data_IF_134737206969
#
_entry.id   IF_134737206969
#
_cell.length_a   1.000
_cell.length_b   1.000
_cell.length_c   1.000
_cell.angle_alpha   90.00
_cell.angle_beta   90.00
_cell.angle_gamma   90.00
#
_symmetry.space_group_name_H-M   'P 1'
#
loop_
_entity.id
_entity.type
_entity.pdbx_description
1 polymer ?
#
# COMPACT_ATOMS: atom_id res chain seq x y z
N UNK A 1 -17.24 -31.26 -10.61
CA UNK A 1 -17.94 -30.13 -9.47
C UNK A 1 -17.30 -29.73 -8.72
N UNK A 2 -16.77 -28.45 -8.06
CA UNK A 2 -15.74 -27.61 -7.75
C UNK A 2 -16.38 -28.23 -6.08
N UNK A 3 -14.72 -28.44 -4.79
CA UNK A 3 -15.64 -28.76 -3.81
C UNK A 3 -15.52 -27.71 -2.70
N UNK A 4 -16.83 -27.84 -1.71
CA UNK A 4 -16.88 -26.58 -1.10
C UNK A 4 -15.78 -26.09 -0.16
N UNK A 5 -14.82 -26.74 -0.17
CA UNK A 5 -13.59 -26.59 0.70
C UNK A 5 -12.60 -25.50 -0.34
N UNK A 6 -12.42 -25.90 -1.93
CA UNK A 6 -12.35 -25.66 -2.53
C UNK A 6 -12.03 -23.53 -2.86
N UNK A 7 -13.76 -23.44 -2.61
CA UNK A 7 -14.63 -22.17 -3.26
C UNK A 7 -14.67 -21.35 -1.36
N UNK A 8 -14.35 -22.33 -0.39
CA UNK A 8 -14.16 -21.33 0.70
C UNK A 8 -12.93 -20.83 0.76
N UNK A 9 -11.69 -21.99 0.62
CA UNK A 9 -10.51 -21.01 0.41
C UNK A 9 -9.86 -19.75 -0.66
N UNK A 10 -10.54 -19.93 -1.89
CA UNK A 10 -10.81 -18.83 -2.43
C UNK A 10 -11.27 -17.40 -2.80
N UNK A 11 -12.12 -17.76 -1.38
CA UNK A 11 -13.38 -16.91 -1.36
C UNK A 11 -12.01 -15.88 0.30
N UNK A 12 -11.66 -16.55 0.93
CA UNK A 12 -10.62 -15.37 1.97
C UNK A 12 -9.20 -15.48 1.03
N UNK A 13 -9.03 -15.78 0.36
CA UNK A 13 -7.55 -15.07 -0.34
C UNK A 13 -8.19 -13.47 -0.81
N UNK A 14 -9.46 -13.72 -1.86
CA UNK A 14 -9.75 -12.16 -2.03
C UNK A 14 -10.01 -11.05 -1.14
N UNK A 15 -10.80 -11.76 -0.51
CA UNK A 15 -11.45 -10.82 0.53
C UNK A 15 -9.88 -10.29 1.43
N UNK A 16 -9.02 -11.45 1.62
CA UNK A 16 -7.66 -10.61 2.73
C UNK A 16 -7.20 -9.64 1.76
N UNK A 17 -7.09 -9.78 0.45
CA UNK A 17 -6.38 -8.57 -0.32
C UNK A 17 -6.92 -7.29 -0.29
N UNK A 18 -8.24 -7.60 -0.46
CA UNK A 18 -9.22 -6.43 -0.55
C UNK A 18 -9.32 -5.66 0.64
N UNK A 19 -8.76 -6.07 1.66
CA UNK A 19 -8.91 -5.56 3.08
C UNK A 19 -7.30 -5.01 2.98
N UNK A 20 -6.16 -5.43 2.69
CA UNK A 20 -4.87 -5.15 2.75
C UNK A 20 -4.63 -3.71 2.28
N UNK A 21 -5.47 -3.94 0.59
CA UNK A 21 -5.41 -3.07 -0.23
C UNK A 21 -6.05 -1.66 0.37
N UNK A 22 -7.03 -1.76 1.07
CA UNK A 22 -8.30 -0.77 1.47
C UNK A 22 -7.46 -0.24 2.43
N UNK A 23 -6.89 -0.52 3.79
CA UNK A 23 -5.93 -0.29 4.87
C UNK A 23 -4.65 0.80 3.87
N UNK A 24 -4.35 0.24 3.26
CA UNK A 24 -3.23 1.15 2.18
C UNK A 24 -3.94 2.15 2.11
N UNK A 25 -5.08 2.42 1.30
CA UNK A 25 -5.57 3.60 0.20
C UNK A 25 -5.69 4.37 1.69
N UNK A 26 -6.62 3.71 2.65
CA UNK A 26 -6.80 4.34 3.80
C UNK A 26 -5.54 5.57 4.46
N UNK A 27 -4.36 4.58 4.69
CA UNK A 27 -3.72 5.32 5.31
C UNK A 27 -2.62 6.13 4.03
N UNK A 28 -2.97 6.48 3.10
CA UNK A 28 -2.56 7.18 2.04
C UNK A 28 -3.40 8.33 2.12
N UNK A 29 -4.48 8.32 2.23
CA UNK A 29 -5.91 9.66 2.03
C UNK A 29 -5.64 10.12 3.30
N UNK A 30 -5.32 9.63 4.63
CA UNK A 30 -4.76 9.96 5.68
C UNK A 30 -3.55 10.95 5.59
N UNK A 31 -2.28 10.22 5.46
CA UNK A 31 -1.08 11.21 4.36
C UNK A 31 -1.86 12.72 3.31
N UNK A 32 -2.18 12.42 2.66
CA UNK A 32 -2.94 14.02 2.01
C UNK A 32 -3.58 14.71 2.96
N UNK A 33 -4.38 14.18 3.25
CA UNK A 33 -5.36 14.78 4.08
C UNK A 33 -4.42 15.59 5.17
N UNK A 34 -3.62 15.36 5.73
CA UNK A 34 -2.62 15.85 7.12
C UNK A 34 -1.84 16.61 6.31
N UNK A 35 -1.06 16.29 5.01
CA UNK A 35 -0.05 17.42 4.51
C UNK A 35 -1.02 18.56 3.98
N UNK A 36 -2.17 18.41 3.40
CA UNK A 36 -3.15 19.74 3.24
C UNK A 36 -3.46 20.40 4.14
N UNK A 37 -3.49 19.83 6.10
CA UNK A 37 -3.65 20.36 7.00
C UNK A 37 -2.49 21.15 7.62
N UNK A 38 -1.49 20.61 7.06
CA UNK A 38 0.08 21.42 7.04
C UNK A 38 0.06 22.47 6.20
N UNK A 39 -0.16 22.35 4.78
CA UNK A 39 -0.41 23.38 3.99
C UNK A 39 -1.20 24.41 4.52
N UNK A 40 -2.57 24.23 5.03
CA UNK A 40 -3.14 25.58 5.94
C UNK A 40 -2.85 25.73 6.91
N UNK A 41 -2.11 25.11 7.82
CA UNK A 41 -1.29 25.63 8.82
C UNK A 41 -0.42 26.84 8.23
N UNK A 42 0.16 26.56 7.52
CA UNK A 42 1.22 27.36 7.43
C UNK A 42 0.69 28.55 6.43
N UNK A 43 -0.08 28.58 5.87
CA UNK A 43 -1.42 29.40 5.08
C UNK A 43 -1.91 30.85 6.07
N UNK A 44 -2.15 30.34 7.32
CA UNK A 44 -2.76 30.94 8.74
C UNK A 44 -1.87 31.00 9.45
N UNK A 45 -0.57 31.00 9.02
CA UNK A 45 0.49 31.56 10.57
C UNK A 45 0.25 30.70 11.52
N UNK A 46 -0.16 29.50 11.87
CA UNK A 46 -0.38 28.35 12.94
C UNK A 46 0.54 27.47 12.71
N UNK A 47 1.87 27.75 13.25
CA UNK A 47 2.80 26.66 13.36
C UNK A 47 2.21 25.50 14.40
N UNK A 48 1.43 25.68 15.40
CA UNK A 48 0.64 24.09 15.82
C UNK A 48 -0.23 23.21 14.94
N UNK A 49 -0.40 24.03 14.49
CA UNK A 49 -1.38 22.88 13.27
C UNK A 49 -0.87 22.60 12.16
N UNK A 50 0.34 23.54 11.37
CA UNK A 50 1.46 22.92 10.52
C UNK A 50 2.28 21.87 11.31
N UNK A 51 3.05 21.92 12.53
CA UNK A 51 3.79 20.87 13.13
C UNK A 51 3.30 19.84 13.64
N UNK A 52 1.98 19.84 14.07
CA UNK A 52 1.34 18.81 14.39
C UNK A 52 0.34 17.16 12.83
N UNK A 53 0.07 18.04 12.22
CA UNK A 53 -0.21 17.51 10.94
C UNK A 53 1.25 16.88 10.37
N UNK A 54 2.24 17.67 9.92
CA UNK A 54 3.63 17.37 9.73
C UNK A 54 3.68 15.81 10.57
N UNK A 55 3.82 15.59 11.59
CA UNK A 55 4.08 14.92 12.54
C UNK A 55 3.11 13.59 11.61
N UNK A 56 1.89 13.96 11.74
CA UNK A 56 0.78 12.51 11.22
C UNK A 56 1.15 12.42 10.15
N UNK A 57 1.85 13.07 9.51
CA UNK A 57 2.22 12.36 7.71
C UNK A 57 3.30 11.50 7.92
N UNK A 58 4.42 12.27 8.80
CA UNK A 58 5.67 11.70 9.12
C UNK A 58 5.52 10.08 9.63
N UNK A 59 4.78 9.82 10.57
CA UNK A 59 4.28 9.04 11.23
C UNK A 59 3.81 7.52 10.22
N UNK A 60 2.53 8.22 9.08
CA UNK A 60 2.38 7.34 8.08
C UNK A 60 3.27 6.54 7.47
N UNK A 61 4.04 7.52 6.73
CA UNK A 61 5.58 7.11 5.88
C UNK A 61 6.47 6.46 6.56
N UNK A 62 6.63 6.81 7.84
CA UNK A 62 7.30 5.89 8.66
C UNK A 62 7.03 4.18 8.94
N UNK A 63 5.89 3.80 9.42
CA UNK A 63 4.87 2.98 9.21
C UNK A 63 5.19 2.38 7.81
N UNK A 64 5.09 2.65 6.57
CA UNK A 64 4.80 2.32 5.18
C UNK A 64 6.02 2.20 4.92
N UNK A 65 6.96 2.59 5.20
CA UNK A 65 8.46 2.58 4.90
C UNK A 65 9.03 1.02 5.68
N UNK A 66 8.64 0.98 6.89
CA UNK A 66 8.50 -0.38 7.53
C UNK A 66 8.01 -1.45 7.58
N UNK A 67 6.86 -0.91 6.62
CA UNK A 67 5.93 -2.37 6.52
C UNK A 67 6.68 -2.74 5.13
N UNK A 68 7.76 -2.53 4.17
CA UNK A 68 7.98 -2.62 3.13
C UNK A 68 8.42 -4.58 3.10
N UNK A 69 8.19 -5.56 2.07
CA UNK A 69 9.05 -6.47 1.94
C UNK A 69 10.18 -6.44 1.40
N UNK A 70 11.00 -6.39 1.71
CA UNK A 70 12.72 -6.50 1.33
C UNK A 70 12.95 -8.02 0.65
N UNK A 71 12.14 -8.90 1.10
CA UNK A 71 12.88 -10.20 0.53
C UNK A 71 12.36 -10.75 -1.21
N UNK A 72 11.24 -10.41 -1.43
CA UNK A 72 10.65 -10.92 -2.44
C UNK A 72 10.63 -10.01 -3.68
N UNK A 73 11.02 -8.47 -3.24
CA UNK A 73 10.92 -7.76 -4.49
C UNK A 73 11.73 -6.33 -4.16
N UNK A 74 12.97 -7.19 -3.89
CA UNK A 74 14.33 -5.93 -3.38
C UNK A 74 13.98 -4.50 -4.19
N UNK A 75 14.45 -4.55 -5.59
CA UNK A 75 14.37 -3.34 -6.39
C UNK A 75 13.47 -2.43 -6.05
N UNK A 76 12.13 -3.05 -6.20
CA UNK A 76 10.87 -1.99 -5.81
C UNK A 76 10.44 -1.57 -4.68
N UNK A 77 10.93 -2.21 -3.61
CA UNK A 77 10.82 -2.15 -2.01
C UNK A 77 11.87 -1.09 -2.05
N UNK A 78 13.78 -1.05 -2.60
CA UNK A 78 14.53 0.24 -2.47
C UNK A 78 14.11 1.19 -3.38
N UNK A 79 13.27 1.49 -3.84
CA UNK A 79 12.26 2.17 -4.79
C UNK A 79 11.89 2.69 -3.98
N UNK A 80 10.82 2.08 -3.79
CA UNK A 80 9.87 3.02 -2.56
C UNK A 80 10.22 3.41 -1.23
N UNK A 81 11.24 2.73 -0.27
CA UNK A 81 12.01 3.74 0.79
C UNK A 81 12.79 4.65 -0.12
N UNK A 82 13.16 5.10 -0.93
CA UNK A 82 13.75 6.30 -1.28
C UNK A 82 13.02 6.98 -1.65
N UNK A 83 11.49 6.60 -2.72
CA UNK A 83 10.72 7.89 -2.20
C UNK A 83 10.04 8.41 -0.67
N UNK A 84 9.88 7.33 -0.41
CA UNK A 84 9.17 7.60 1.14
C UNK A 84 10.40 8.39 1.85
N UNK A 85 11.63 8.15 1.95
CA UNK A 85 12.84 9.08 2.98
C UNK A 85 12.77 10.31 2.21
N UNK A 86 13.11 10.44 0.74
CA UNK A 86 12.41 11.69 -0.01
C UNK A 86 11.69 12.55 0.69
N UNK A 87 10.22 12.03 0.78
CA UNK A 87 9.30 13.06 1.60
C UNK A 87 9.20 13.48 3.01
N UNK A 88 9.71 12.47 3.52
CA UNK A 88 9.99 12.69 4.94
C UNK A 88 11.10 13.87 4.90
N UNK A 89 12.04 13.61 4.44
CA UNK A 89 13.54 15.04 3.95
C UNK A 89 12.87 16.01 4.16
N UNK A 90 11.65 16.48 2.57
CA UNK A 90 11.14 17.01 2.49
C UNK A 90 9.59 17.80 3.09
N UNK A 91 9.26 17.10 3.88
CA UNK A 91 8.09 17.63 5.41
C UNK A 91 9.34 18.03 6.79
N UNK A 92 10.55 17.78 6.58
CA UNK A 92 11.31 18.13 7.35
C UNK A 92 11.54 19.67 7.36
N UNK A 93 12.13 19.72 6.06
CA UNK A 93 12.81 21.01 5.21
C UNK A 93 11.41 22.12 5.45
N UNK A 94 10.30 21.77 5.07
CA UNK A 94 9.17 22.53 4.76
C UNK A 94 8.88 23.09 6.64
N UNK A 95 9.03 22.45 7.14
CA UNK A 95 8.73 21.98 8.66
C UNK A 95 9.45 22.94 9.44
N UNK A 96 11.08 23.38 8.95
CA UNK A 96 11.85 24.41 9.55
C UNK A 96 12.39 25.97 8.48
N UNK A 97 11.84 25.79 6.80
CA UNK A 97 11.73 26.44 6.49
C UNK A 97 10.60 27.30 6.20
N UNK A 98 9.74 26.72 6.83
CA UNK A 98 8.69 27.39 5.66
C UNK A 98 8.12 27.21 4.69
N UNK A 99 8.45 26.27 4.01
CA UNK A 99 8.55 26.24 2.62
C UNK A 99 7.41 25.83 2.32
N UNK A 100 6.34 26.27 1.99
CA UNK A 100 5.00 25.90 1.53
C UNK A 100 5.11 24.94 0.12
N UNK A 101 5.95 25.33 -1.01
CA UNK A 101 5.98 24.24 -1.88
C UNK A 101 6.63 23.28 -1.75
N UNK A 102 7.47 22.70 -0.81
CA UNK A 102 7.65 21.02 -0.45
C UNK A 102 6.51 20.80 0.20
N UNK A 103 5.83 20.47 0.90
CA UNK A 103 4.43 20.13 1.09
C UNK A 103 3.52 19.79 0.06
N UNK A 104 3.57 20.84 -0.88
CA UNK A 104 2.43 20.92 -2.14
C UNK A 104 3.16 19.39 -3.00
N UNK A 105 4.72 19.69 -2.98
CA UNK A 105 5.11 18.66 -3.61
C UNK A 105 4.82 16.69 -3.20
N UNK A 106 4.81 17.06 -2.16
CA UNK A 106 4.87 15.89 -1.40
C UNK A 106 3.08 15.46 -1.33
N UNK A 107 2.25 16.51 -1.32
CA UNK A 107 1.02 15.77 -1.34
C UNK A 107 0.75 15.65 -3.00
N UNK A 108 1.32 15.68 -4.04
CA UNK A 108 1.74 15.43 -5.25
C UNK A 108 2.06 13.89 -5.33
N UNK A 109 3.15 14.17 -4.54
CA UNK A 109 3.62 12.27 -4.47
C UNK A 109 3.16 11.59 -3.95
N UNK A 110 2.27 11.59 -3.09
CA UNK A 110 1.36 10.82 -2.23
C UNK A 110 -0.27 10.38 -2.92
N UNK A 111 -0.20 11.50 -3.80
CA UNK A 111 -1.91 11.32 -4.62
C UNK A 111 -1.80 10.26 -6.16
N UNK A 112 -0.16 10.25 -6.19
CA UNK A 112 0.52 9.74 -7.45
C UNK A 112 -0.19 8.28 -7.04
N UNK A 113 1.18 8.21 -5.89
CA UNK A 113 1.48 6.63 -5.04
C UNK A 113 -0.10 6.07 -4.93
N UNK A 114 -0.95 6.77 -4.40
CA UNK A 114 -2.03 6.37 -3.45
C UNK A 114 -2.99 6.00 -5.17
N UNK A 115 -2.95 7.07 -6.26
CA UNK A 115 -3.58 5.97 -7.33
C UNK A 115 -2.86 4.85 -8.16
N UNK A 116 -1.59 5.07 -8.29
CA UNK A 116 -0.85 3.65 -8.70
C UNK A 116 -0.98 2.61 -7.56
N UNK A 117 -1.12 2.82 -6.42
CA UNK A 117 -1.92 1.69 -6.08
C UNK A 117 -3.41 1.04 -5.91
N UNK A 118 -4.22 1.79 -5.95
CA UNK A 118 -5.28 1.50 -5.62
C UNK A 118 -5.84 1.33 -7.09
N UNK A 119 -5.08 1.26 -8.45
CA UNK A 119 -5.23 0.57 -9.40
C UNK A 119 -4.43 -0.83 -9.62
N UNK A 120 -3.46 -1.01 -9.00
CA UNK A 120 -2.68 -2.50 -9.17
C UNK A 120 -3.62 -2.88 -8.11
N UNK A 121 -4.18 -2.57 -6.72
CA UNK A 121 -4.94 -3.30 -6.03
C UNK A 121 -6.30 -3.87 -7.10
N UNK A 122 -7.09 -2.87 -7.76
CA UNK A 122 -8.41 -3.45 -8.86
C UNK A 122 -7.49 -4.62 -9.85
N UNK A 123 -6.65 -3.97 -10.28
CA UNK A 123 -6.36 -5.57 -11.53
C UNK A 123 -6.11 -6.80 -10.83
N UNK A 124 -5.80 -6.81 -9.59
CA UNK A 124 -5.32 -7.86 -8.82
C UNK A 124 -6.45 -8.42 -8.47
N UNK A 125 -7.04 -7.84 -8.24
CA UNK A 125 -8.63 -8.39 -7.85
C UNK A 125 -9.47 -9.17 -9.44
N UNK A 126 -9.85 -8.13 -10.26
CA UNK A 126 -9.87 -8.53 -11.52
C UNK A 126 -9.24 -9.97 -12.34
N UNK A 127 -8.08 -9.84 -11.94
CA UNK A 127 -7.05 -10.83 -12.31
C UNK A 127 -7.43 -12.02 -11.44
N UNK A 128 -7.50 -12.20 -10.27
CA UNK A 128 -8.33 -13.44 -9.18
C UNK A 128 -9.89 -13.56 -9.77
N UNK A 129 -10.35 -12.80 -10.38
CA UNK A 129 -12.30 -13.02 -10.58
C UNK A 129 -11.88 -13.69 -12.38
N UNK A 130 -10.67 -13.33 -13.08
CA UNK A 130 -11.15 -13.81 -14.46
C UNK A 130 -10.46 -15.45 -14.43
N UNK A 131 -9.41 -15.72 -14.40
CA UNK A 131 -8.27 -16.76 -14.60
C UNK A 131 -9.61 -18.08 -14.54
N UNK A 132 -10.15 -18.85 -15.11
CA UNK A 132 -10.71 -20.09 -15.36
C UNK A 132 -10.17 -20.83 -15.82
N UNK A 133 -9.57 -21.55 -15.10
CA UNK A 133 -8.88 -23.65 -15.03
C UNK A 133 -7.57 -23.41 -16.30
N UNK A 134 -6.40 -24.13 -15.95
CA UNK A 134 -6.15 -25.41 -16.42
C UNK A 134 -4.51 -25.87 -15.96
N UNK A 135 -4.86 -26.83 -14.69
CA UNK A 135 -3.72 -27.92 -14.89
C UNK A 135 -4.72 -28.75 -13.68
N UNK A 136 -4.56 -29.92 -13.06
CA UNK A 136 -5.44 -30.20 -12.17
C UNK A 136 -4.08 -31.06 -11.62
N UNK A 137 -4.08 -31.41 -10.22
CA UNK A 137 -2.71 -31.77 -9.79
C UNK A 137 -2.14 -33.28 -9.88
N UNK A 138 -1.52 -33.41 -10.43
CA UNK A 138 -1.16 -34.91 -11.23
C UNK A 138 -1.52 -35.89 -9.84
N UNK A 139 -1.97 -36.53 -10.04
CA UNK A 139 -2.15 -38.10 -8.85
C UNK A 139 -1.23 -38.15 -8.83
N UNK A 140 -0.35 -38.35 -7.93
CA UNK A 140 0.69 -39.46 -7.75
C UNK A 140 -0.27 -40.69 -7.26
N UNK A 141 0.00 -41.58 -8.89
CA UNK A 141 -0.48 -42.94 -8.77
C UNK A 141 0.80 -43.95 -8.77
N UNK A 142 0.55 -44.07 -7.09
CA UNK A 142 0.91 -45.39 -6.35
C UNK A 142 0.14 -46.31 -5.92
N UNK A 143 0.60 -47.15 -7.20
CA UNK A 143 -0.66 -48.79 -7.19
C UNK A 143 -0.12 -49.26 -5.69
N UNK A 144 -1.45 -49.29 -4.85
CA UNK A 144 -1.53 -50.85 -3.76
C UNK A 144 -3.13 -51.75 -4.29
N UNK A 145 -3.24 -52.40 -5.38
CA UNK A 145 -4.11 -53.53 -5.19
C UNK A 145 -3.38 -54.86 -5.87
N UNK A 146 -2.37 -55.61 -5.02
CA UNK A 146 -2.61 -57.08 -5.22
C UNK A 146 -3.02 -57.58 -4.42
N UNK A 147 -3.97 -58.83 -4.50
CA UNK A 147 -4.84 -59.51 -3.27
C UNK A 147 -3.93 -60.39 -3.48
N UNK A 148 -3.42 -60.73 -2.49
CA UNK A 148 -3.33 -62.40 -1.53
C UNK A 148 -3.87 -61.93 -0.23
#
# INVERSE_FOLDING_TARGET
>A
MKSMGYIAYKKSETQFTENKGKILSLLYEGAIRFTRFAIMGMEKEDPRIKGENISKVLAILTELDCALDRDQEKDLADNLNGLYQYMMRRLTYANFNNEKKALVEVDRLLSELKDAFDRAVDSISKDLAEKPETSPPKKSSDKVSLAV
#
